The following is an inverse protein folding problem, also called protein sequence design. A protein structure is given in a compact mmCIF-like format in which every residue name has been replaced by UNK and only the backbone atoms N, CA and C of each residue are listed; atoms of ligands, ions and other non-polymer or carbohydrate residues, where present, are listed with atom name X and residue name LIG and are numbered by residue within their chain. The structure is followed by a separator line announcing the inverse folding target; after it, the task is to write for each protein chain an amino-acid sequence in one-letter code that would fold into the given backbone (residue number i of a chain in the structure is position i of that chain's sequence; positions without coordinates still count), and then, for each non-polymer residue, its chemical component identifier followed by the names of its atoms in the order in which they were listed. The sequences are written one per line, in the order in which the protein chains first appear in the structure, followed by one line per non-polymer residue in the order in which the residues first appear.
data_IF_644958765155
#
_entry.id   IF_644958765155
#
_cell.length_a   1.000
_cell.length_b   1.000
_cell.length_c   1.000
_cell.angle_alpha   90.00
_cell.angle_beta   90.00
_cell.angle_gamma   90.00
#
_symmetry.space_group_name_H-M   'P 1'
#
loop_
_entity.id
_entity.type
_entity.pdbx_description
1 polymer ?
#
# COMPACT_ATOMS: atom_id res chain seq x y z
N UNK A 1 11.95 -4.72 -2.03
CA UNK A 1 11.55 -5.22 -2.96
C UNK A 1 10.50 -6.29 -2.65
N UNK A 2 9.01 -6.48 -2.60
CA UNK A 2 8.29 -7.45 -1.95
C UNK A 2 8.22 -8.88 -3.28
N UNK A 3 8.25 -9.85 -3.05
CA UNK A 3 7.95 -11.22 -3.60
C UNK A 3 6.25 -11.55 -3.72
N UNK A 4 6.11 -11.95 -4.79
CA UNK A 4 4.68 -12.79 -4.60
C UNK A 4 4.51 -13.69 -3.49
N UNK A 5 5.48 -14.34 -3.55
CA UNK A 5 5.10 -15.56 -2.27
C UNK A 5 5.35 -14.44 -0.40
N UNK A 6 5.68 -13.26 -0.77
CA UNK A 6 5.62 -13.00 0.55
C UNK A 6 4.29 -12.17 0.36
N UNK A 7 3.86 -11.65 -0.61
CA UNK A 7 2.69 -11.11 -0.56
C UNK A 7 1.45 -12.23 -0.47
N UNK A 8 1.47 -13.67 -1.01
CA UNK A 8 0.75 -14.82 -0.67
C UNK A 8 0.72 -14.99 0.45
N UNK A 9 1.78 -14.80 1.28
CA UNK A 9 1.48 -15.25 2.69
C UNK A 9 0.75 -14.35 3.37
N UNK A 10 0.72 -13.08 3.38
CA UNK A 10 0.16 -11.60 3.89
C UNK A 10 -1.59 -11.98 3.24
N UNK A 11 -1.42 -12.13 2.10
CA UNK A 11 -3.58 -12.47 2.37
C UNK A 11 -3.83 -13.54 2.56
N UNK A 12 -3.40 -14.64 3.41
CA UNK A 12 -3.67 -16.09 3.72
C UNK A 12 -3.42 -15.69 5.43
N UNK A 13 -3.08 -14.43 5.98
CA UNK A 13 -3.18 -14.45 7.46
C UNK A 13 -4.37 -13.67 7.84
N UNK A 14 -5.18 -13.84 8.35
CA UNK A 14 -5.92 -13.75 9.05
C UNK A 14 -5.62 -11.64 9.79
N UNK A 15 -6.19 -11.05 9.18
CA UNK A 15 -5.75 -9.45 9.11
C UNK A 15 -4.86 -8.81 10.37
N UNK A 16 -3.75 -9.15 10.39
CA UNK A 16 -2.71 -9.03 11.29
C UNK A 16 -3.16 -7.27 11.04
N UNK A 17 -2.78 -6.86 12.82
CA UNK A 17 -2.95 -4.99 12.79
C UNK A 17 -2.26 -3.81 11.96
N UNK A 18 -0.98 -4.77 11.39
CA UNK A 18 -0.48 -3.95 10.61
C UNK A 18 -0.26 -4.28 9.36
N UNK A 19 -1.06 -4.68 8.74
CA UNK A 19 -1.83 -4.85 7.12
C UNK A 19 -3.29 -4.21 7.01
N UNK A 20 -3.00 -3.48 5.94
CA UNK A 20 -4.29 -3.02 5.59
C UNK A 20 -4.30 -3.22 3.99
N UNK A 21 -5.90 -3.70 3.68
CA UNK A 21 -6.29 -4.10 2.54
C UNK A 21 -6.94 -2.54 1.67
N UNK A 22 -6.37 -2.37 0.22
CA UNK A 22 -7.36 -1.31 -0.46
C UNK A 22 -7.38 -1.84 -1.87
N UNK A 23 -8.75 -1.96 -2.26
CA UNK A 23 -9.13 -1.89 -3.53
C UNK A 23 -8.40 -1.16 -4.66
N UNK A 24 -8.85 0.17 -4.76
CA UNK A 24 -8.33 1.48 -5.38
C UNK A 24 -7.52 1.25 -6.67
N UNK A 25 -8.64 0.49 -7.33
CA UNK A 25 -8.43 -0.24 -8.95
C UNK A 25 -8.08 1.43 -9.79
N UNK A 26 -8.72 2.04 -9.66
CA UNK A 26 -8.47 3.39 -9.99
C UNK A 26 -7.88 4.51 -9.61
N UNK A 27 -8.18 5.05 -8.81
CA UNK A 27 -8.19 6.17 -7.98
C UNK A 27 -7.70 5.43 -6.85
N UNK A 28 -6.73 6.44 -6.26
CA UNK A 28 -6.59 6.83 -4.37
C UNK A 28 -5.69 8.10 -4.15
N UNK A 29 -6.91 8.78 -3.42
CA UNK A 29 -6.44 10.31 -3.07
C UNK A 29 -5.15 10.77 -2.25
N UNK A 30 -4.22 11.35 -2.79
CA UNK A 30 -3.05 11.55 -2.30
C UNK A 30 -3.29 12.41 -1.43
N UNK A 31 -3.86 13.04 -1.34
CA UNK A 31 -4.42 14.52 -0.74
C UNK A 31 -5.65 14.25 0.57
N UNK A 32 -5.97 13.37 0.54
CA UNK A 32 -7.58 12.70 1.60
C UNK A 32 -6.83 11.04 2.01
N UNK A 33 -6.98 10.01 1.48
CA UNK A 33 -7.24 8.89 1.72
C UNK A 33 -5.73 8.53 2.24
N UNK A 34 -4.95 8.84 1.87
CA UNK A 34 -3.37 8.33 2.15
C UNK A 34 -3.13 8.87 3.33
N UNK A 35 -3.29 10.20 3.60
CA UNK A 35 -2.48 10.69 4.87
C UNK A 35 -3.72 10.26 6.24
N UNK A 36 -4.60 10.08 5.57
CA UNK A 36 -5.23 9.91 7.01
C UNK A 36 -4.86 8.09 7.37
N UNK A 37 -4.84 7.09 5.93
CA UNK A 37 -4.36 5.96 6.21
C UNK A 37 -2.99 5.58 6.59
N UNK A 38 -1.89 6.58 6.39
CA UNK A 38 -0.42 6.88 6.59
C UNK A 38 -0.43 7.41 8.11
N UNK A 39 -1.52 7.89 8.78
CA UNK A 39 -1.36 8.70 10.23
C UNK A 39 -1.96 7.09 11.33
N UNK A 40 -3.31 6.63 10.48
CA UNK A 40 -3.61 5.59 11.75
C UNK A 40 -2.48 4.22 11.92
N UNK A 41 -1.82 3.73 10.50
CA UNK A 41 -0.67 2.81 10.68
C UNK A 41 0.26 3.10 11.58
N UNK A 42 0.79 4.79 11.16
CA UNK A 42 2.18 4.68 11.82
C UNK A 42 1.99 5.01 12.87
N UNK A 43 0.59 5.50 13.87
CA UNK A 43 0.48 5.52 15.18
C UNK A 43 -0.02 4.41 15.87
N UNK A 44 -0.21 3.35 15.28
CA UNK A 44 -0.86 1.89 15.72
C UNK A 44 0.56 1.10 15.71
N UNK A 45 1.87 1.70 14.93
CA UNK A 45 2.86 0.95 15.43
C UNK A 45 3.69 0.43 14.00
N UNK A 46 3.18 1.61 13.66
CA UNK A 46 3.60 1.22 11.79
C UNK A 46 2.59 0.29 10.74
N UNK A 47 3.11 -0.19 9.62
CA UNK A 47 2.24 -0.76 9.37
C UNK A 47 2.59 -1.28 7.18
N UNK A 48 1.46 -1.54 7.06
CA UNK A 48 1.60 -2.10 5.24
C UNK A 48 0.26 -1.63 4.66
N UNK A 49 0.49 -0.39 3.84
CA UNK A 49 -0.68 -0.23 2.69
C UNK A 49 -0.73 -1.17 1.60
N UNK A 50 -2.01 -1.72 1.22
CA UNK A 50 -1.54 -2.76 -0.39
C UNK A 50 -2.68 -2.27 -1.12
N UNK A 51 -2.34 -1.37 -1.94
CA UNK A 51 -3.57 -1.49 -2.95
C UNK A 51 -3.45 -1.92 -3.88
N UNK A 52 -4.85 -2.66 -4.60
CA UNK A 52 -5.23 -3.56 -5.73
C UNK A 52 -5.67 -4.79 -5.00
N UNK A 53 -6.21 -4.93 -4.03
CA UNK A 53 -6.94 -5.86 -3.34
C UNK A 53 -8.35 -5.53 -2.59
N UNK A 54 -8.93 -6.07 -2.42
CA UNK A 54 -10.66 -5.96 -2.13
C UNK A 54 -10.77 -5.95 -0.88
N UNK A 55 -11.86 -5.98 -0.14
CA UNK A 55 -12.04 -6.39 1.15
C UNK A 55 -12.24 -8.02 1.46
N UNK A 56 -12.91 -8.35 0.36
CA UNK A 56 -12.53 -10.10 0.30
C UNK A 56 -11.54 -10.81 -0.33
N UNK A 57 -10.23 -10.17 0.14
CA UNK A 57 -8.99 -10.31 -0.43
C UNK A 57 -8.63 -10.92 -1.44
N UNK A 58 -9.39 -10.41 -2.58
CA UNK A 58 -9.49 -10.37 -4.01
C UNK A 58 -8.29 -9.55 -4.92
N UNK A 59 -7.59 -10.01 -5.61
CA UNK A 59 -5.77 -9.56 -6.15
C UNK A 59 -7.41 -8.84 -7.10
N UNK A 60 -7.06 -7.65 -7.01
CA UNK A 60 -8.00 -7.01 -8.37
C UNK A 60 -7.02 -6.15 -9.31
N UNK A 61 -6.28 -5.94 -8.83
CA UNK A 61 -4.91 -4.59 -9.45
C UNK A 61 -4.88 -3.12 -9.06
N UNK A 62 -4.12 -2.61 -8.92
CA UNK A 62 -4.29 -0.79 -9.20
C UNK A 62 -3.81 -0.25 -9.93
N UNK A 63 -4.15 0.79 -10.57
CA UNK A 63 -3.57 1.81 -11.81
C UNK A 63 -3.44 3.24 -10.55
N UNK A 64 -3.38 3.17 -8.79
CA UNK A 64 -3.57 4.25 -8.72
C UNK A 64 -1.69 4.54 -8.54
N UNK A 65 -2.01 5.84 -8.66
CA UNK A 65 -0.29 6.21 -8.59
C UNK A 65 0.56 5.63 -10.13
N UNK A 66 0.02 4.95 -10.76
CA UNK A 66 0.89 4.48 -12.46
C UNK A 66 1.68 5.68 -12.72
N UNK A 67 3.00 5.17 -13.03
CA UNK A 67 3.88 6.44 -13.53
C UNK A 67 4.37 6.84 -12.52
N UNK A 68 4.08 6.96 -11.26
CA UNK A 68 4.71 7.47 -10.15
C UNK A 68 5.55 7.22 -8.91
N UNK A 69 5.36 6.30 -9.26
CA UNK A 69 5.83 4.75 -7.63
C UNK A 69 7.03 5.79 -7.27
N UNK A 70 8.07 5.98 -8.33
CA UNK A 70 9.51 5.97 -8.41
C UNK A 70 9.54 7.68 -7.52
N UNK A 71 8.77 8.36 -7.16
CA UNK A 71 9.04 9.54 -6.96
C UNK A 71 7.75 9.90 -5.56
N UNK A 72 6.95 8.69 -5.35
CA UNK A 72 5.61 9.18 -4.38
C UNK A 72 6.37 9.01 -3.22
N UNK A 73 7.39 7.97 -2.66
CA UNK A 73 8.20 8.16 -1.57
C UNK A 73 8.40 9.62 -0.95
N UNK A 74 9.01 10.62 -2.11
CA UNK A 74 9.36 11.71 -1.89
C UNK A 74 8.74 12.65 -1.54
N UNK A 75 6.86 12.55 -2.32
CA UNK A 75 5.78 13.65 -2.49
C UNK A 75 5.41 13.20 -1.07
N UNK A 76 5.07 11.87 -0.86
CA UNK A 76 4.92 11.87 0.38
C UNK A 76 5.36 12.11 1.53
N UNK A 77 6.86 12.27 1.57
CA UNK A 77 7.91 12.72 2.65
C UNK A 77 7.60 14.15 2.83
N UNK A 78 7.45 14.69 1.74
CA UNK A 78 7.70 16.33 1.91
C UNK A 78 5.88 17.07 2.04
N UNK A 79 5.20 16.46 1.81
CA UNK A 79 3.44 16.54 2.14
C UNK A 79 3.71 16.06 3.64
N UNK A 80 3.55 15.11 4.03
CA UNK A 80 2.91 14.24 5.50
C UNK A 80 3.71 14.50 6.49
N UNK A 81 5.48 14.34 6.26
CA UNK A 81 6.32 14.57 6.90
C UNK A 81 6.85 13.52 7.56
N UNK A 82 6.35 12.12 7.19
CA UNK A 82 6.62 10.85 7.47
C UNK A 82 7.62 10.31 5.94
N UNK A 83 8.17 9.67 6.05
CA UNK A 83 9.53 8.38 5.09
C UNK A 83 8.18 7.52 5.14
N UNK A 84 7.77 7.06 4.04
CA UNK A 84 7.02 6.17 3.39
C UNK A 84 7.45 5.25 2.17
N UNK A 85 8.15 4.30 2.15
CA UNK A 85 8.79 3.69 1.27
C UNK A 85 7.46 2.88 0.64
N UNK A 86 8.01 3.08 -0.82
CA UNK A 86 6.97 2.38 -1.62
C UNK A 86 7.27 1.81 -3.12
N UNK A 87 6.83 0.53 -3.20
CA UNK A 87 7.13 -0.88 -3.62
C UNK A 87 5.74 -0.91 -4.57
N UNK A 88 6.72 -1.77 -5.98
CA UNK A 88 5.85 -2.14 -6.64
C UNK A 88 5.48 -3.62 -7.33
N UNK A 89 4.34 -4.79 -6.93
CA UNK A 89 4.69 -5.72 -7.26
C UNK A 89 3.67 -6.26 -8.66
N UNK A 90 4.42 -6.92 -9.79
CA UNK A 90 3.54 -7.42 -10.99
C UNK A 90 3.31 -9.16 -10.21
N UNK A 91 1.81 -9.08 -10.32
CA UNK A 91 1.10 -10.50 -9.82
C UNK A 91 1.45 -11.50 -10.93
N UNK A 92 1.14 -12.56 -10.65
CA UNK A 92 1.25 -13.19 -12.11
C UNK A 92 -0.39 -13.40 -12.47
N UNK A 93 -1.22 -12.83 -12.22
CA UNK A 93 -2.66 -12.28 -12.59
C UNK A 93 -2.75 -11.36 -13.71
N UNK A 94 -1.23 -10.66 -14.29
CA UNK A 94 -1.15 -9.38 -15.16
C UNK A 94 -1.54 -8.54 -14.84
N UNK A 95 -1.56 -8.01 -13.12
CA UNK A 95 -1.90 -6.69 -12.50
C UNK A 95 -0.78 -6.30 -11.42
N UNK A 96 -0.38 -4.88 -11.89
CA UNK A 96 -0.20 -4.52 -10.40
C UNK A 96 -0.73 -4.38 -9.21
N UNK A 97 0.06 -4.14 -7.93
CA UNK A 97 -0.01 -4.13 -6.18
C UNK A 97 1.49 -2.80 -5.95
N UNK A 98 0.20 -2.10 -5.67
CA UNK A 98 0.93 -0.61 -4.80
C UNK A 98 1.40 -1.04 -3.46
N UNK A 99 2.79 -1.43 -1.98
CA UNK A 99 2.83 -1.66 -1.53
C UNK A 99 3.56 -0.31 -0.73
N UNK A 100 2.91 0.08 0.76
CA UNK A 100 3.80 1.36 1.24
C UNK A 100 3.81 0.57 2.41
N UNK A 101 5.07 1.05 2.60
CA UNK A 101 5.45 1.17 4.22
C UNK A 101 5.86 1.98 5.37
N UNK A 102 5.18 1.69 6.19
CA UNK A 102 5.10 2.85 7.01
C UNK A 102 5.68 2.18 8.29
N UNK A 103 6.58 3.45 9.00
CA UNK A 103 7.44 2.95 10.24
C UNK A 103 6.47 3.59 11.33
N UNK A 104 7.00 3.42 12.85
CA UNK A 104 6.93 3.83 13.41
C UNK A 104 6.90 5.20 13.76
N UNK A 105 5.99 6.42 14.93
CA UNK A 105 6.24 7.64 14.83
C UNK A 105 6.94 7.53 15.81
#
# INVERSE_FOLDING_TARGET
MTTVEEFDRWLRQPEDRDIEFKKAEYTFSKDKDLPDYCAALANEGGGKLILGVNNNRQVVGTKAFEGTYNRLSNELLSKIGIRVDVDELMHPNGVFLCFMYLPVL
#
